data_IF_274130435855
#
_entry.id   IF_274130435855
#
_cell.length_a   1.000
_cell.length_b   1.000
_cell.length_c   1.000
_cell.angle_alpha   90.00
_cell.angle_beta   90.00
_cell.angle_gamma   90.00
#
_symmetry.space_group_name_H-M   'P 1'
#
loop_
_entity.id
_entity.type
_entity.pdbx_description
1 polymer ?
#
# COMPACT_ATOMS: atom_id res chain seq x y z
N UNK A 1 53.29 -23.72 -8.52
CA UNK A 1 52.99 -22.80 -7.21
C UNK A 1 51.55 -22.62 -7.74
N UNK A 2 50.38 -23.21 -6.61
CA UNK A 2 49.38 -22.84 -6.86
C UNK A 2 49.00 -21.84 -6.08
N UNK A 3 48.75 -20.87 -6.22
CA UNK A 3 47.80 -18.92 -6.14
C UNK A 3 46.93 -19.43 -4.81
N UNK A 4 46.52 -19.96 -5.16
CA UNK A 4 45.49 -20.69 -3.76
C UNK A 4 45.70 -21.12 -2.64
N UNK A 5 46.82 -20.98 -2.12
CA UNK A 5 47.15 -21.64 -0.65
C UNK A 5 47.94 -20.90 -0.01
N UNK A 6 48.28 -19.87 -0.21
CA UNK A 6 48.34 -18.58 1.17
C UNK A 6 46.97 -18.26 1.72
N UNK A 7 47.01 -18.71 3.53
CA UNK A 7 46.32 -18.36 4.33
C UNK A 7 45.48 -16.90 3.53
N UNK A 8 46.38 -15.88 3.68
CA UNK A 8 45.76 -15.13 3.18
C UNK A 8 44.90 -14.28 2.11
N UNK A 9 44.84 -14.84 1.09
CA UNK A 9 44.40 -14.96 0.18
C UNK A 9 42.75 -15.41 0.37
N UNK A 10 42.47 -16.91 0.94
CA UNK A 10 41.40 -17.41 1.03
C UNK A 10 40.50 -16.16 2.31
N UNK A 11 41.53 -15.95 3.03
CA UNK A 11 40.68 -14.86 4.13
C UNK A 11 40.17 -13.59 3.39
N UNK A 12 40.73 -13.00 2.42
CA UNK A 12 39.92 -12.12 1.62
C UNK A 12 38.65 -11.67 0.78
N UNK A 13 38.56 -12.95 -0.01
CA UNK A 13 37.80 -13.45 -0.91
C UNK A 13 36.52 -14.22 0.67
N UNK A 14 36.51 -14.93 1.50
CA UNK A 14 35.80 -15.16 2.70
C UNK A 14 35.37 -13.90 3.13
N UNK A 15 36.41 -12.95 3.34
CA UNK A 15 35.56 -11.78 4.11
C UNK A 15 34.78 -11.12 2.90
N UNK A 16 35.19 -10.96 1.45
CA UNK A 16 34.44 -9.88 0.66
C UNK A 16 32.66 -10.86 0.18
N UNK A 17 32.91 -12.54 0.21
CA UNK A 17 31.66 -12.97 0.40
C UNK A 17 30.61 -12.38 1.18
N UNK A 18 31.62 -13.21 2.71
CA UNK A 18 30.30 -12.33 4.01
C UNK A 18 29.92 -11.04 4.41
N UNK A 19 30.62 -10.41 3.42
CA UNK A 19 30.18 -8.70 3.44
C UNK A 19 29.39 -8.36 2.47
N UNK A 20 28.93 -9.40 1.04
CA UNK A 20 28.20 -9.57 0.10
C UNK A 20 27.02 -9.74 0.86
N UNK A 21 27.14 -11.27 1.52
CA UNK A 21 25.49 -11.55 2.10
C UNK A 21 25.23 -10.89 3.46
N UNK A 22 26.10 -10.16 4.09
CA UNK A 22 25.26 -9.06 5.13
C UNK A 22 24.82 -7.93 3.93
N UNK A 23 25.22 -7.65 3.03
CA UNK A 23 24.61 -6.58 2.13
C UNK A 23 23.37 -7.11 1.76
N UNK A 24 23.33 -7.89 0.98
CA UNK A 24 22.12 -8.37 0.71
C UNK A 24 21.43 -9.26 1.80
N UNK A 25 21.77 -9.35 2.72
CA UNK A 25 20.38 -9.38 4.08
C UNK A 25 20.02 -8.14 4.50
N UNK A 26 20.45 -6.97 4.45
CA UNK A 26 20.49 -5.91 4.78
C UNK A 26 19.70 -4.82 3.47
N UNK A 27 19.88 -5.17 2.13
CA UNK A 27 19.42 -4.90 1.08
C UNK A 27 17.85 -5.45 1.35
N UNK A 28 17.83 -7.00 1.80
CA UNK A 28 16.26 -7.92 1.77
C UNK A 28 15.41 -7.02 2.84
N UNK A 29 15.83 -6.85 4.24
CA UNK A 29 15.53 -6.18 5.51
C UNK A 29 14.20 -4.78 4.62
N UNK A 30 15.39 -3.98 4.61
CA UNK A 30 15.16 -2.50 3.84
C UNK A 30 14.09 -2.32 2.82
N UNK A 31 13.89 -3.52 1.86
CA UNK A 31 12.95 -3.64 0.82
C UNK A 31 12.05 -3.89 1.49
N UNK A 32 11.94 -4.98 2.39
CA UNK A 32 10.24 -5.75 3.01
C UNK A 32 10.20 -4.32 3.71
N UNK A 33 10.94 -3.69 4.21
CA UNK A 33 10.10 -2.21 5.39
C UNK A 33 9.75 -0.93 4.62
N UNK A 34 10.51 -0.97 3.42
CA UNK A 34 9.80 -0.07 2.74
C UNK A 34 8.64 -0.93 1.73
N UNK A 35 8.51 -1.81 1.51
CA UNK A 35 7.02 -2.47 1.36
C UNK A 35 5.93 -2.55 2.21
N UNK A 36 6.25 -2.37 3.28
CA UNK A 36 5.09 -2.51 4.51
C UNK A 36 5.27 -0.93 4.53
N UNK A 37 5.89 -0.17 4.95
CA UNK A 37 5.69 1.15 4.96
C UNK A 37 4.36 1.96 3.78
N UNK A 38 5.31 1.90 2.65
CA UNK A 38 4.21 1.60 1.41
C UNK A 38 2.87 1.06 1.48
N UNK A 39 2.78 0.32 1.84
CA UNK A 39 1.34 -0.14 1.78
C UNK A 39 0.14 -0.02 3.00
N UNK A 40 1.20 0.47 4.45
CA UNK A 40 0.42 1.32 5.35
C UNK A 40 0.04 2.52 4.97
N UNK A 41 1.02 3.33 4.22
CA UNK A 41 0.52 4.69 3.59
C UNK A 41 -0.69 5.08 2.80
N UNK A 42 -0.39 3.57 1.77
CA UNK A 42 -1.83 3.32 0.75
C UNK A 42 -3.20 2.91 1.29
N UNK A 43 -2.69 2.03 2.14
CA UNK A 43 -4.57 2.35 3.63
C UNK A 43 -4.52 3.20 4.43
N UNK A 44 -4.23 3.78 4.67
CA UNK A 44 -4.02 5.16 5.63
C UNK A 44 -5.04 6.17 4.32
N UNK A 45 -4.17 6.50 3.57
CA UNK A 45 -4.68 7.35 2.36
C UNK A 45 -6.08 6.61 1.47
N UNK A 46 -6.36 4.89 1.60
CA UNK A 46 -8.07 4.68 1.54
C UNK A 46 -8.94 4.85 2.43
N UNK A 47 -8.32 4.98 3.77
CA UNK A 47 -9.21 4.76 4.97
C UNK A 47 -9.24 6.14 5.17
N UNK A 48 -8.89 6.85 4.65
CA UNK A 48 -8.91 8.94 4.83
C UNK A 48 -10.26 9.40 3.63
N UNK A 49 -10.00 8.76 2.29
CA UNK A 49 -10.80 8.41 1.34
C UNK A 49 -12.29 8.23 1.51
N UNK A 50 -12.06 6.82 2.11
CA UNK A 50 -13.40 6.21 2.42
C UNK A 50 -14.41 7.09 3.03
N UNK A 51 -13.17 7.50 4.66
CA UNK A 51 -14.49 8.75 5.59
C UNK A 51 -14.68 9.66 4.96
N UNK A 52 -13.98 10.49 4.28
CA UNK A 52 -14.57 11.78 3.11
C UNK A 52 -15.24 11.50 2.68
N UNK A 53 -15.97 10.56 1.57
CA UNK A 53 -16.69 10.23 0.66
C UNK A 53 -17.89 9.84 1.71
N UNK A 54 -17.94 9.00 2.73
CA UNK A 54 -19.07 8.51 3.43
C UNK A 54 -19.67 9.84 4.14
N UNK A 55 -18.94 11.03 4.72
CA UNK A 55 -18.86 12.64 4.94
C UNK A 55 -19.95 13.05 3.98
N UNK A 56 -19.55 13.07 2.58
CA UNK A 56 -20.59 13.35 1.59
C UNK A 56 -21.53 13.00 1.75
N UNK A 57 -21.56 11.44 1.45
CA UNK A 57 -22.61 10.61 1.29
C UNK A 57 -23.88 11.21 3.21
N UNK A 58 -23.40 11.29 4.39
CA UNK A 58 -23.89 11.42 5.20
C UNK A 58 -24.72 13.22 5.04
N UNK A 59 -23.83 14.06 4.35
CA UNK A 59 -24.32 15.45 3.84
C UNK A 59 -25.60 15.16 2.98
N UNK A 60 -25.13 14.55 1.95
CA UNK A 60 -26.40 14.94 0.72
C UNK A 60 -27.71 13.66 1.52
N UNK A 61 -27.53 12.55 2.19
CA UNK A 61 -28.60 12.23 2.97
C UNK A 61 -29.19 13.18 3.99
N UNK A 62 -28.62 14.06 4.31
CA UNK A 62 -29.04 14.98 5.45
C UNK A 62 -30.18 15.79 4.71
N UNK A 63 -29.40 16.39 3.66
CA UNK A 63 -30.11 17.22 3.10
C UNK A 63 -31.79 16.53 2.77
N UNK A 64 -31.98 15.03 2.77
CA UNK A 64 -32.99 14.47 1.88
C UNK A 64 -33.94 14.17 3.74
N UNK A 65 -33.06 14.14 4.67
CA UNK A 65 -34.04 14.10 5.99
C UNK A 65 -34.21 15.64 6.07
N UNK A 66 -33.73 16.48 6.03
CA UNK A 66 -34.28 17.86 5.69
C UNK A 66 -35.30 17.87 5.43
N UNK A 67 -35.44 18.08 4.04
CA UNK A 67 -36.66 17.94 3.74
C UNK A 67 -37.67 16.96 4.12
N UNK A 68 -37.59 16.17 4.45
CA UNK A 68 -38.99 15.59 5.38
C UNK A 68 -39.43 16.14 6.72
N UNK A 69 -37.98 16.57 7.56
CA UNK A 69 -38.22 17.45 8.80
C UNK A 69 -39.11 19.03 8.46
N UNK A 70 -38.48 19.74 7.15
CA UNK A 70 -39.12 20.90 6.81
C UNK A 70 -40.80 21.07 7.00
N UNK A 71 -41.23 19.68 6.12
CA UNK A 71 -42.44 19.33 6.01
C UNK A 71 -43.28 18.72 7.10
N UNK A 72 -42.76 18.00 8.26
CA UNK A 72 -43.38 18.00 9.57
C UNK A 72 -43.27 19.09 10.39
N UNK A 73 -42.78 20.43 10.31
CA UNK A 73 -43.10 21.57 11.35
C UNK A 73 -43.82 22.28 10.43
N UNK A 74 -43.70 21.83 9.16
CA UNK A 74 -45.46 22.42 8.25
C UNK A 74 -46.49 22.36 9.00
N UNK A 75 -46.42 20.69 9.02
CA UNK A 75 -47.53 19.84 9.25
C UNK A 75 -48.10 20.09 10.85
N UNK A 76 -47.04 20.39 11.49
CA UNK A 76 -47.31 20.82 13.37
C UNK A 76 -47.53 22.29 12.62
N UNK A 77 -47.30 23.57 12.00
CA UNK A 77 -47.79 24.67 12.07
C UNK A 77 -49.35 24.58 11.93
N UNK A 78 -49.57 23.83 10.51
CA UNK A 78 -51.12 24.00 10.03
C UNK A 78 -52.08 22.70 10.40
N UNK A 79 -52.02 22.08 11.99
CA UNK A 79 -52.64 21.06 12.48
C UNK A 79 -53.03 20.22 11.92
N UNK A 80 -51.88 19.34 10.79
CA UNK A 80 -51.91 18.49 10.57
C UNK A 80 -52.08 18.68 8.47
N UNK A 81 -52.31 20.07 8.38
CA UNK A 81 -52.57 19.81 6.95
C UNK A 81 -51.18 20.92 6.08
N UNK A 82 -51.21 20.34 4.74
CA UNK A 82 -49.91 21.48 4.30
C UNK A 82 -51.16 22.14 3.04
N UNK A 83 -51.53 22.87 3.29
CA UNK A 83 -52.44 23.56 1.68
C UNK A 83 -51.81 24.01 1.25
N UNK A 84 -50.36 23.85 0.74
CA UNK A 84 -50.17 24.55 -0.22
C UNK A 84 -49.02 23.40 -0.67
N UNK A 85 -48.78 22.41 -0.69
CA UNK A 85 -48.10 21.11 -0.23
C UNK A 85 -47.44 21.15 -1.89
N UNK A 86 -47.80 21.43 -3.14
CA UNK A 86 -47.23 21.33 -4.47
C UNK A 86 -46.31 22.65 -4.38
N UNK A 87 -46.44 23.99 -3.72
CA UNK A 87 -45.60 25.11 -4.00
C UNK A 87 -44.54 24.58 -3.07
N UNK A 88 -44.84 23.82 -1.93
CA UNK A 88 -43.68 23.67 -0.91
C UNK A 88 -42.89 22.62 -1.50
N UNK A 89 -43.43 21.61 -1.88
CA UNK A 89 -42.62 20.77 -2.74
C UNK A 89 -41.49 20.92 -4.05
N UNK A 90 -42.37 21.64 -4.65
CA UNK A 90 -41.60 22.31 -5.50
C UNK A 90 -40.03 23.22 -5.35
N UNK A 91 -40.38 23.74 -4.23
CA UNK A 91 -39.31 24.80 -3.71
C UNK A 91 -38.25 23.75 -3.08
N UNK A 92 -38.45 22.70 -2.19
CA UNK A 92 -37.83 21.53 -1.59
C UNK A 92 -37.19 20.49 -2.34
N UNK A 93 -38.16 20.62 -3.41
CA UNK A 93 -37.41 19.55 -4.98
C UNK A 93 -35.96 19.41 -5.30
N UNK A 94 -35.32 18.68 -5.51
CA UNK A 94 -33.84 18.82 -6.19
C UNK A 94 -33.57 17.69 -6.95
N UNK A 95 -32.56 17.53 -7.93
CA UNK A 95 -32.28 16.62 -8.87
C UNK A 95 -32.39 15.51 -8.45
N UNK A 96 -32.02 15.28 -6.92
CA UNK A 96 -31.49 13.87 -6.67
C UNK A 96 -32.94 13.12 -5.88
N UNK A 97 -33.91 14.06 -5.47
CA UNK A 97 -35.31 13.68 -5.80
C UNK A 97 -35.87 13.20 -6.24
N UNK A 98 -36.61 11.58 -6.29
CA UNK A 98 -37.56 11.46 -7.42
C UNK A 98 -38.99 11.60 -6.74
N UNK A 99 -38.87 11.72 -5.70
CA UNK A 99 -40.55 12.66 -5.53
C UNK A 99 -40.57 12.68 -3.65
N UNK A 100 -41.36 13.63 -3.38
CA UNK A 100 -41.67 14.40 -2.29
C UNK A 100 -43.43 14.03 -1.85
N UNK A 101 -43.53 13.41 -0.88
CA UNK A 101 -44.93 12.66 -0.39
C UNK A 101 -45.56 12.76 1.05
N UNK A 102 -46.60 12.96 0.89
CA UNK A 102 -47.54 13.19 2.48
C UNK A 102 -48.31 12.01 2.75
N UNK A 103 -47.95 11.05 3.81
CA UNK A 103 -48.92 9.90 3.89
C UNK A 103 -49.74 9.98 5.23
N UNK A 104 -50.57 10.56 5.48
CA UNK A 104 -51.84 10.79 6.56
C UNK A 104 -52.00 9.45 7.15
N UNK A 105 -52.15 8.95 8.21
CA UNK A 105 -52.60 7.41 8.35
C UNK A 105 -51.66 6.53 7.93
N UNK A 106 -50.27 6.81 7.17
CA UNK A 106 -49.53 5.83 6.23
C UNK A 106 -50.38 5.49 5.05
N UNK A 107 -51.00 6.47 4.44
CA UNK A 107 -51.83 6.63 3.08
C UNK A 107 -51.06 7.55 2.40
N UNK A 108 -50.55 7.26 1.24
CA UNK A 108 -50.40 8.23 0.73
C UNK A 108 -51.13 9.43 -0.17
N UNK A 109 -51.68 10.11 -0.08
CA UNK A 109 -52.56 11.24 -0.74
C UNK A 109 -52.09 12.20 -1.43
N UNK A 110 -50.91 12.65 -1.24
CA UNK A 110 -50.02 14.18 -1.68
C UNK A 110 -48.72 13.73 -2.24
N UNK A 111 -48.63 13.27 -3.51
CA UNK A 111 -47.33 13.53 -4.52
C UNK A 111 -46.56 14.23 -5.24
N UNK A 112 -45.59 15.08 -4.78
CA UNK A 112 -44.82 15.39 -6.10
C UNK A 112 -43.52 15.27 -6.40
N UNK A 113 -43.24 15.50 -8.18
CA UNK A 113 -44.28 15.56 -8.87
C UNK A 113 -45.31 14.76 -9.21
N UNK A 114 -46.58 15.29 -9.46
CA UNK A 114 -47.68 14.46 -9.87
C UNK A 114 -47.44 13.44 -10.75
N UNK A 115 -46.74 13.77 -11.71
CA UNK A 115 -46.91 13.30 -13.44
C UNK A 115 -45.62 12.26 -13.04
N UNK A 116 -46.17 10.77 -13.49
CA UNK A 116 -45.83 9.38 -13.26
C UNK A 116 -45.86 8.89 -11.82
N UNK A 117 -46.65 9.41 -11.05
CA UNK A 117 -47.16 8.89 -9.87
C UNK A 117 -48.93 8.83 -9.34
N UNK A 118 -49.27 8.36 -10.92
CA UNK A 118 -50.82 8.55 -10.92
C UNK A 118 -51.27 7.56 -10.34
N UNK A 119 -50.51 6.32 -9.93
CA UNK A 119 -51.31 4.68 -9.94
C UNK A 119 -51.89 4.65 -8.69
N UNK A 120 -52.58 5.18 -7.98
CA UNK A 120 -53.53 4.84 -6.86
C UNK A 120 -52.60 5.14 -5.28
N UNK A 121 -53.79 5.32 -4.17
CA UNK A 121 -53.08 5.36 -2.85
C UNK A 121 -52.37 3.90 -2.18
N UNK A 122 -51.05 4.58 -2.53
CA UNK A 122 -50.17 3.62 -1.39
C UNK A 122 -50.82 3.05 0.36
N UNK A 123 -50.89 2.33 0.43
CA UNK A 123 -51.07 2.22 1.66
C UNK A 123 -49.71 1.43 2.37
N UNK A 124 -48.83 1.87 3.10
CA UNK A 124 -47.57 1.97 3.82
C UNK A 124 -47.78 0.40 4.58
N UNK A 125 -49.07 0.58 5.12
CA UNK A 125 -49.07 -0.24 6.76
C UNK A 125 -49.76 -1.93 5.87
N UNK A 126 -50.32 -1.82 5.07
CA UNK A 126 -50.77 -3.21 4.31
C UNK A 126 -49.98 -3.39 3.15
N UNK A 127 -49.06 -2.93 2.54
CA UNK A 127 -47.69 -3.30 2.02
C UNK A 127 -46.69 -4.65 2.39
N UNK A 128 -46.43 -5.53 2.22
CA UNK A 128 -45.95 -6.71 2.33
C UNK A 128 -44.76 -6.05 2.31
N UNK A 129 -44.10 -5.74 1.52
CA UNK A 129 -42.47 -5.07 1.89
C UNK A 129 -42.10 -3.57 1.99
N UNK A 130 -43.47 -3.00 2.85
CA UNK A 130 -43.07 -1.87 3.47
C UNK A 130 -43.64 -2.04 4.38
N UNK A 131 -44.15 -2.40 5.07
CA UNK A 131 -44.98 -2.58 6.89
C UNK A 131 -44.60 -2.12 7.85
N UNK A 132 -43.54 -3.91 7.96
CA UNK A 132 -42.31 -3.78 8.66
C UNK A 132 -41.99 -3.06 9.00
N UNK A 133 -41.13 -1.92 8.48
CA UNK A 133 -40.08 -1.01 8.50
C UNK A 133 -41.05 0.61 8.88
N UNK A 134 -42.21 0.49 8.40
CA UNK A 134 -43.31 1.56 7.92
C UNK A 134 -43.97 1.49 10.19
N UNK A 135 -44.48 0.41 10.74
CA UNK A 135 -44.66 -0.15 11.75
C UNK A 135 -43.31 0.33 12.70
N UNK A 136 -42.22 0.08 12.58
CA UNK A 136 -41.15 0.28 13.12
C UNK A 136 -40.86 1.85 13.46
N UNK A 137 -40.89 2.27 12.24
CA UNK A 137 -40.53 3.67 12.25
C UNK A 137 -41.37 4.44 13.29
N UNK A 138 -42.90 4.09 13.20
CA UNK A 138 -43.71 4.60 14.17
C UNK A 138 -43.78 4.50 14.94
N UNK A 139 -43.63 3.42 15.33
CA UNK A 139 -43.96 2.80 17.14
C UNK A 139 -42.59 3.66 17.83
N UNK A 140 -41.19 3.71 17.48
CA UNK A 140 -39.93 4.08 17.75
C UNK A 140 -39.53 5.46 17.26
N UNK A 141 -40.65 6.13 17.05
CA UNK A 141 -39.88 7.53 16.48
C UNK A 141 -39.02 7.94 15.86
N UNK A 142 -38.41 6.84 14.89
CA UNK A 142 -36.87 6.70 14.27
C UNK A 142 -37.53 6.84 12.33
N UNK A 143 -36.84 7.61 11.90
CA UNK A 143 -36.93 7.94 10.73
C UNK A 143 -36.18 6.42 9.91
N UNK A 144 -37.03 6.15 8.91
CA UNK A 144 -36.89 5.22 8.09
C UNK A 144 -35.94 4.98 7.03
N UNK A 145 -35.27 4.01 6.28
CA UNK A 145 -34.85 4.62 4.89
C UNK A 145 -35.05 2.84 4.39
N UNK A 146 -35.24 2.56 3.40
CA UNK A 146 -35.66 1.66 2.37
C UNK A 146 -35.40 1.21 1.28
N UNK A 147 -34.66 0.26 0.96
CA UNK A 147 -34.54 0.47 -0.44
C UNK A 147 -32.49 0.06 -0.73
N UNK A 148 -32.45 0.17 -1.62
CA UNK A 148 -32.63 0.54 -3.15
C UNK A 148 -34.17 -0.74 -3.38
N UNK A 149 -34.91 0.26 -3.86
CA UNK A 149 -36.00 -0.48 -4.73
C UNK A 149 -36.41 -0.13 -5.95
N UNK A 150 -37.33 -1.05 -7.38
CA UNK A 150 -37.74 -0.44 -8.37
C UNK A 150 -38.23 0.31 -8.37
N UNK A 151 -38.38 1.26 -9.09
CA UNK A 151 -39.58 2.82 -9.17
C UNK A 151 -40.28 1.91 -10.23
N UNK A 152 -41.79 2.64 -10.32
CA UNK A 152 -43.04 2.46 -11.38
C UNK A 152 -41.90 3.20 -12.49
N UNK A 153 -41.22 4.61 -12.33
CA UNK A 153 -41.38 5.10 -13.63
C UNK A 153 -40.00 4.49 -13.91
N UNK A 154 -39.32 3.54 -13.65
CA UNK A 154 -37.91 2.96 -13.78
C UNK A 154 -36.60 3.71 -12.99
N UNK A 155 -35.96 2.82 -13.09
CA UNK A 155 -34.91 3.47 -12.04
C UNK A 155 -34.94 2.50 -10.76
N UNK A 156 -33.83 3.19 -9.69
CA UNK A 156 -34.17 3.02 -8.31
C UNK A 156 -34.14 3.61 -7.26
N UNK A 157 -34.81 3.25 -6.35
CA UNK A 157 -34.97 4.55 -5.08
C UNK A 157 -34.84 4.01 -3.77
N UNK A 158 -34.42 4.84 -2.56
CA UNK A 158 -34.44 4.38 -1.24
C UNK A 158 -35.24 5.67 -1.28
N UNK A 159 -36.73 5.27 -0.08
CA UNK A 159 -37.62 5.63 0.51
C UNK A 159 -37.15 6.04 1.81
N UNK A 160 -37.20 7.61 2.27
CA UNK A 160 -36.72 8.33 3.62
C UNK A 160 -37.92 8.86 4.01
N UNK A 161 -38.84 8.34 5.33
CA UNK A 161 -39.77 8.00 5.92
C UNK A 161 -39.67 8.18 7.55
N UNK A 162 -40.04 9.67 7.31
CA UNK A 162 -40.49 10.64 8.91
C UNK A 162 -41.64 10.01 9.33
N UNK A 163 -41.70 9.78 10.69
CA UNK A 163 -42.58 9.58 11.30
C UNK A 163 -43.49 10.91 12.17
N UNK A 164 -44.62 11.14 11.94
CA UNK A 164 -45.09 12.46 12.13
C UNK A 164 -45.99 12.64 13.51
N UNK A 165 -46.13 13.24 14.32
CA UNK A 165 -47.23 12.91 15.28
C UNK A 165 -47.23 14.37 15.74
N UNK A 166 -48.73 14.69 16.05
CA UNK A 166 -48.98 15.91 16.47
C UNK A 166 -49.90 16.27 17.58
N UNK A 167 -49.39 16.75 18.62
CA UNK A 167 -50.20 17.19 19.96
C UNK A 167 -51.49 17.97 20.04
N UNK A 168 -52.32 17.23 20.51
CA UNK A 168 -54.20 17.85 20.79
C UNK A 168 -53.72 18.75 21.81
N UNK A 169 -55.14 19.34 22.09
CA UNK A 169 -55.22 20.58 22.80
C UNK A 169 -54.56 20.27 24.54
N UNK A 170 -54.28 18.71 24.82
CA UNK A 170 -54.28 18.33 25.86
C UNK A 170 -52.46 18.49 26.21
N UNK A 171 -51.53 18.10 24.99
CA UNK A 171 -50.90 18.18 24.89
C UNK A 171 -50.22 16.46 24.16
N UNK A 172 -51.58 15.92 24.33
CA UNK A 172 -51.39 14.55 24.02
C UNK A 172 -50.87 14.07 22.77
N UNK A 173 -49.48 13.39 22.14
CA UNK A 173 -49.15 13.18 20.71
C UNK A 173 -49.87 11.98 20.13
N UNK A 174 -50.66 12.04 18.83
CA UNK A 174 -50.79 11.08 18.04
C UNK A 174 -50.17 10.93 17.23
N UNK A 175 -49.93 9.87 16.38
CA UNK A 175 -49.28 9.77 15.21
C UNK A 175 -50.58 10.18 14.25
N UNK A 176 -49.98 11.38 13.14
CA UNK A 176 -50.65 11.93 11.94
C UNK A 176 -50.24 10.81 10.66
N UNK A 177 -49.11 10.81 10.82
CA UNK A 177 -48.56 9.90 9.39
C UNK A 177 -47.06 9.90 8.87
N UNK A 178 -46.71 9.87 7.79
CA UNK A 178 -45.63 10.46 7.49
C UNK A 178 -44.91 11.06 6.91
N UNK A 179 -44.09 11.73 6.64
CA UNK A 179 -43.75 12.77 5.19
C UNK A 179 -42.60 11.34 4.55
N UNK A 180 -42.18 12.00 3.35
CA UNK A 180 -41.25 10.86 2.68
C UNK A 180 -40.85 12.08 1.29
N UNK A 181 -39.62 11.25 1.30
CA UNK A 181 -39.00 11.49 0.46
C UNK A 181 -38.29 9.59 -0.55
N UNK A 182 -38.71 10.34 -2.00
CA UNK A 182 -37.62 9.06 -2.79
C UNK A 182 -36.39 9.82 -3.14
N UNK A 183 -35.66 9.11 -2.58
CA UNK A 183 -34.30 9.63 -3.83
C UNK A 183 -34.21 8.13 -4.71
N UNK A 184 -33.14 9.20 -5.63
CA UNK A 184 -32.75 8.28 -6.82
C UNK A 184 -31.46 7.67 -7.04
N UNK A 185 -31.29 6.31 -6.69
CA UNK A 185 -30.40 5.47 -6.71
C UNK A 185 -29.84 5.42 -8.47
N UNK A 186 -29.07 5.54 -8.96
CA UNK A 186 -27.75 6.32 -8.50
C UNK A 186 -27.15 7.35 -8.20
N UNK A 187 -28.10 8.09 -8.58
CA UNK A 187 -27.84 9.69 -8.46
C UNK A 187 -27.63 10.59 -7.21
N UNK A 188 -27.85 10.00 -5.84
CA UNK A 188 -27.83 10.07 -4.43
C UNK A 188 -26.35 9.86 -4.46
N UNK A 189 -25.90 9.15 -4.92
CA UNK A 189 -24.24 8.63 -4.60
C UNK A 189 -23.31 9.06 -5.52
N UNK A 190 -24.05 10.15 -6.32
CA UNK A 190 -22.70 10.14 -7.97
C UNK A 190 -21.73 10.91 -7.71
N UNK A 191 -21.52 12.09 -6.51
CA UNK A 191 -20.80 12.80 -6.08
C UNK A 191 -19.96 12.00 -5.47
N UNK A 192 -20.33 11.41 -4.76
CA UNK A 192 -19.05 10.11 -3.69
C UNK A 192 -18.44 9.37 -4.67
N UNK A 193 -19.14 8.45 -5.23
CA UNK A 193 -19.00 7.26 -6.22
C UNK A 193 -17.70 7.58 -7.50
N UNK A 194 -18.05 8.81 -8.12
CA UNK A 194 -17.69 8.90 -9.29
C UNK A 194 -16.41 9.63 -8.90
N UNK A 195 -16.35 10.40 -7.84
CA UNK A 195 -15.20 10.72 -7.21
C UNK A 195 -14.34 9.76 -6.41
N UNK A 196 -14.49 9.01 -6.18
CA UNK A 196 -13.59 7.78 -5.73
C UNK A 196 -12.95 6.56 -7.54
N UNK A 197 -14.29 6.62 -7.80
CA UNK A 197 -13.34 6.22 -9.21
C UNK A 197 -12.30 7.01 -10.20
N UNK A 198 -12.46 8.39 -9.86
CA UNK A 198 -11.78 9.48 -10.45
C UNK A 198 -10.40 9.46 -10.11
N UNK A 199 -10.06 9.17 -8.45
CA UNK A 199 -9.25 8.63 -7.64
C UNK A 199 -8.67 7.47 -8.10
N UNK A 200 -9.29 6.27 -8.98
CA UNK A 200 -8.67 5.30 -8.95
C UNK A 200 -8.83 4.32 -7.91
N UNK A 201 -9.84 4.59 -7.26
CA UNK A 201 -10.39 3.53 -6.89
C UNK A 201 -12.20 2.49 -6.94
N UNK A 202 -11.83 1.52 -6.19
CA UNK A 202 -12.90 0.52 -6.73
C UNK A 202 -13.40 0.52 -5.09
N UNK A 203 -15.08 0.57 -5.10
CA UNK A 203 -15.83 0.76 -3.78
C UNK A 203 -16.64 -0.08 -3.97
N UNK A 204 -17.74 -0.29 -2.79
CA UNK A 204 -18.60 -1.18 -2.60
C UNK A 204 -19.35 -0.06 -1.11
N UNK A 205 -20.38 0.12 -1.65
CA UNK A 205 -21.63 0.86 -0.29
C UNK A 205 -22.38 0.12 -0.07
N UNK A 206 -22.54 -0.65 1.16
CA UNK A 206 -23.06 -1.37 1.77
C UNK A 206 -24.47 -0.74 2.89
N UNK A 207 -25.45 -0.92 3.11
CA UNK A 207 -26.67 -0.84 4.18
C UNK A 207 -26.97 -1.89 5.14
N UNK A 208 -27.25 -1.43 6.31
CA UNK A 208 -27.28 -2.42 6.56
C UNK A 208 -29.00 -2.56 7.09
N UNK A 209 -29.46 -4.04 7.14
CA UNK A 209 -31.15 -4.29 7.22
C UNK A 209 -31.39 -4.12 8.18
N UNK A 210 -31.10 -3.65 9.34
CA UNK A 210 -31.35 -3.10 10.78
C UNK A 210 -32.79 -2.08 10.62
N UNK A 211 -33.99 -2.68 11.60
CA UNK A 211 -33.84 -3.30 12.76
C UNK A 211 -34.30 -4.70 12.08
N UNK A 212 -34.41 -5.40 11.18
CA UNK A 212 -35.33 -6.19 10.28
C UNK A 212 -33.94 -7.93 10.66
N UNK A 213 -32.54 -7.04 10.22
CA UNK A 213 -31.18 -8.09 10.70
C UNK A 213 -30.00 -7.09 10.63
N UNK A 214 -29.05 -8.19 10.77
CA UNK A 214 -27.66 -7.46 10.86
C UNK A 214 -26.82 -7.57 9.31
N UNK A 215 -27.59 -7.88 8.27
CA UNK A 215 -26.81 -8.34 7.30
C UNK A 215 -26.72 -7.42 6.66
N UNK A 216 -25.60 -6.56 5.51
CA UNK A 216 -25.06 -5.95 4.95
C UNK A 216 -25.43 -5.96 3.65
N UNK A 217 -26.67 -5.61 2.88
CA UNK A 217 -26.56 -5.47 1.88
C UNK A 217 -25.87 -4.67 0.61
N UNK A 218 -25.45 -4.85 -0.87
CA UNK A 218 -25.17 -3.81 -1.24
C UNK A 218 -26.32 -3.09 -1.94
N UNK A 219 -25.89 -1.78 -2.09
CA UNK A 219 -26.22 -0.76 -2.95
C UNK A 219 -25.93 -0.21 -4.06
N UNK A 220 -25.07 0.32 -4.00
CA UNK A 220 -23.83 0.77 -4.83
C UNK A 220 -22.57 0.13 -4.86
N UNK A 221 -22.17 -0.40 -6.20
CA UNK A 221 -20.44 -0.84 -6.34
C UNK A 221 -20.05 -0.22 -7.53
N UNK A 222 -18.74 -0.52 -7.81
CA UNK A 222 -17.58 -0.05 -8.95
C UNK A 222 -17.79 -1.36 -9.62
N UNK A 223 -18.47 -2.54 -9.61
CA UNK A 223 -18.45 -4.31 -9.88
C UNK A 223 -17.52 -5.04 -9.82
N UNK A 224 -16.72 -4.20 -9.31
CA UNK A 224 -15.18 -5.20 -8.97
C UNK A 224 -15.59 -6.12 -7.25
N UNK A 225 -14.85 -7.03 -7.27
CA UNK A 225 -14.89 -7.60 -6.00
C UNK A 225 -13.48 -7.37 -5.28
N UNK A 226 -14.10 -6.89 -4.05
CA UNK A 226 -12.48 -6.32 -3.42
C UNK A 226 -12.06 -7.10 -2.08
N UNK A 227 -10.52 -7.68 -2.22
CA UNK A 227 -10.08 -8.10 -1.06
C UNK A 227 -9.15 -7.59 -0.08
N UNK A 228 -9.77 -7.48 0.99
CA UNK A 228 -9.06 -6.84 2.00
C UNK A 228 -9.30 -4.92 1.65
N UNK A 229 -10.34 -4.56 1.80
CA UNK A 229 -10.65 -3.19 1.42
C UNK A 229 -10.44 -1.88 2.65
N UNK A 230 -10.11 -1.07 2.48
CA UNK A 230 -10.07 -0.32 3.72
C UNK A 230 -11.55 0.44 3.83
N UNK A 231 -11.53 0.17 5.07
CA UNK A 231 -13.46 0.37 5.22
C UNK A 231 -14.11 1.42 6.32
N UNK A 232 -14.79 2.07 6.15
CA UNK A 232 -15.83 3.33 7.05
C UNK A 232 -17.44 3.20 7.31
N UNK A 233 -17.84 2.64 8.88
CA UNK A 233 -19.02 2.53 8.92
C UNK A 233 -19.33 3.68 9.68
N UNK A 234 -20.15 4.09 9.06
CA UNK A 234 -21.32 5.39 9.21
C UNK A 234 -22.69 5.35 9.17
N UNK A 235 -23.77 5.99 10.49
CA UNK A 235 -25.04 5.89 10.56
C UNK A 235 -25.32 7.05 10.61
N UNK A 236 -26.77 7.70 9.88
CA UNK A 236 -27.47 8.88 9.47
C UNK A 236 -27.78 9.18 10.87
N UNK A 237 -28.23 10.38 11.44
CA UNK A 237 -28.55 10.56 12.27
C UNK A 237 -29.99 10.88 12.96
N UNK A 238 -30.72 10.18 13.57
CA UNK A 238 -32.34 10.14 13.75
C UNK A 238 -32.59 8.69 12.91
N UNK A 239 -31.50 7.99 12.38
CA UNK A 239 -32.50 6.76 11.38
C UNK A 239 -31.58 5.57 12.26
N UNK A 240 -32.62 4.54 11.22
CA UNK A 240 -32.10 3.25 12.16
C UNK A 240 -30.88 2.43 11.02
N UNK A 241 -30.58 3.26 10.12
CA UNK A 241 -29.69 2.59 9.23
C UNK A 241 -28.37 2.87 9.51
N UNK A 242 -27.40 1.51 9.61
CA UNK A 242 -25.77 1.74 9.59
C UNK A 242 -25.29 1.53 8.15
N UNK A 243 -24.28 2.35 8.11
CA UNK A 243 -23.99 1.85 6.21
C UNK A 243 -22.02 2.16 6.46
N UNK A 244 -22.00 1.19 5.51
CA UNK A 244 -20.24 0.66 5.54
C UNK A 244 -19.93 1.05 4.17
N UNK A 245 -18.84 1.94 3.96
CA UNK A 245 -18.35 2.47 2.65
C UNK A 245 -16.90 1.36 2.57
N UNK A 246 -16.49 0.51 1.75
CA UNK A 246 -15.73 -0.14 1.19
C UNK A 246 -14.70 0.44 0.36
N UNK A 247 -13.24 0.90 0.51
CA UNK A 247 -12.88 1.12 -0.88
C UNK A 247 -11.69 0.34 -0.80
N UNK A 248 -10.75 0.06 -2.04
CA UNK A 248 -9.76 -0.13 -2.83
C UNK A 248 -9.20 0.26 -3.63
N UNK A 249 -7.76 0.47 -3.98
CA UNK A 249 -6.85 0.67 -5.11
C UNK A 249 -7.63 0.00 -6.49
N UNK A 250 -7.64 0.53 -7.33
CA UNK A 250 -7.75 -0.17 -8.67
C UNK A 250 -6.33 -0.93 -9.00
N UNK A 251 -6.90 -2.41 -8.91
CA UNK A 251 -5.79 -3.31 -9.15
C UNK A 251 -5.12 -3.64 -7.85
N UNK A 252 -5.47 -2.96 -6.94
CA UNK A 252 -5.29 -4.11 -5.75
C UNK A 252 -4.43 -3.15 -5.08
N UNK A 253 -3.54 -3.83 -4.19
CA UNK A 253 -2.52 -3.07 -2.79
C UNK A 253 -1.15 -2.80 -3.61
N UNK A 254 -0.75 -3.92 -4.21
CA UNK A 254 0.78 -4.62 -4.58
C UNK A 254 0.74 -3.64 -6.31
N UNK A 255 0.18 -3.22 -6.94
CA UNK A 255 0.65 -2.99 -8.50
C UNK A 255 1.59 -2.20 -8.70
N UNK A 256 1.85 -0.87 -7.84
CA UNK A 256 2.76 -0.42 -8.33
C UNK A 256 3.86 -0.03 -6.89
N UNK A 257 4.42 -1.19 -6.52
CA UNK A 257 5.45 -1.50 -5.46
C UNK A 257 7.32 -1.04 -5.79
N UNK A 258 7.36 0.36 -5.59
CA UNK A 258 8.86 0.72 -6.12
C UNK A 258 10.02 -0.27 -5.26
N UNK A 259 9.42 -1.34 -4.05
CA UNK A 259 10.56 -1.61 -3.43
C UNK A 259 11.54 -2.80 -4.03
N UNK A 260 10.74 -3.60 -4.94
CA UNK A 260 11.26 -4.70 -5.77
C UNK A 260 12.40 -4.14 -7.07
N UNK A 261 12.04 -2.85 -7.44
CA UNK A 261 13.30 -2.05 -8.08
C UNK A 261 14.46 -1.08 -7.42
N UNK A 262 14.14 -1.53 -6.29
CA UNK A 262 15.18 -0.87 -5.40
C UNK A 262 15.79 -2.05 -4.81
N UNK A 263 15.49 -3.11 -4.73
CA UNK A 263 15.91 -4.87 -3.82
C UNK A 263 16.86 -4.62 -5.10
N UNK A 264 16.23 -4.66 -6.69
CA UNK A 264 17.33 -5.58 -7.56
C UNK A 264 18.45 -4.69 -7.90
N UNK A 265 18.02 -3.17 -8.07
CA UNK A 265 19.11 -2.21 -8.09
C UNK A 265 20.17 -2.42 -7.15
N UNK A 266 19.99 -2.57 -5.84
CA UNK A 266 21.01 -2.50 -4.49
C UNK A 266 21.61 -3.74 -4.88
N UNK A 267 21.01 -4.99 -5.37
CA UNK A 267 21.44 -6.38 -5.23
C UNK A 267 22.48 -6.62 -6.35
N UNK A 268 22.42 -5.74 -7.46
CA UNK A 268 23.50 -5.90 -8.77
C UNK A 268 24.44 -4.62 -8.27
N UNK A 269 23.75 -3.88 -7.98
CA UNK A 269 25.63 -2.91 -6.99
C UNK A 269 26.23 -3.67 -5.57
N UNK A 270 25.50 -4.12 -5.14
CA UNK A 270 26.40 -5.27 -4.49
C UNK A 270 27.10 -6.23 -5.24
N UNK A 271 26.54 -6.85 -5.92
CA UNK A 271 26.81 -7.93 -6.91
C UNK A 271 28.44 -7.51 -7.46
N UNK A 272 28.31 -5.73 -8.16
CA UNK A 272 29.43 -6.02 -8.84
C UNK A 272 30.60 -5.04 -7.93
N UNK A 273 30.07 -4.54 -6.65
CA UNK A 273 31.12 -4.13 -5.74
C UNK A 273 31.99 -5.51 -5.62
N UNK A 274 31.36 -6.92 -5.34
CA UNK A 274 31.73 -7.91 -5.27
C UNK A 274 33.18 -8.35 -6.09
N UNK A 275 32.35 -8.42 -7.42
CA UNK A 275 33.53 -8.82 -8.60
C UNK A 275 34.76 -7.92 -8.98
N UNK A 276 34.59 -6.42 -8.47
CA UNK A 276 35.59 -5.20 -8.36
C UNK A 276 36.23 -6.02 -7.27
N UNK A 277 36.18 -6.32 -6.26
CA UNK A 277 36.86 -6.61 -5.04
C UNK A 277 37.81 -8.19 -5.31
N UNK A 278 36.89 -9.19 -5.87
CA UNK A 278 37.59 -10.21 -6.28
C UNK A 278 38.24 -10.22 -7.37
N UNK A 279 38.63 -8.85 -8.27
CA UNK A 279 39.59 -9.05 -9.50
C UNK A 279 40.79 -8.06 -8.93
N UNK A 280 40.47 -7.10 -7.63
CA UNK A 280 41.07 -6.24 -7.12
C UNK A 280 42.04 -7.32 -6.40
N UNK A 281 41.89 -7.91 -5.70
CA UNK A 281 42.84 -9.36 -4.81
C UNK A 281 43.09 -10.03 -5.74
N UNK A 282 42.95 -10.29 -6.78
CA UNK A 282 43.54 -10.77 -7.76
C UNK A 282 44.82 -10.39 -8.68
N UNK A 283 44.26 -9.09 -8.96
CA UNK A 283 45.48 -8.43 -9.49
C UNK A 283 46.33 -8.17 -8.87
N UNK A 284 46.25 -8.10 -7.52
CA UNK A 284 47.44 -7.56 -6.08
C UNK A 284 48.29 -8.59 -6.09
N UNK A 285 47.60 -9.42 -5.75
CA UNK A 285 48.55 -11.59 -5.96
C UNK A 285 48.94 -11.63 -6.97
N UNK A 286 48.69 -11.75 -8.23
CA UNK A 286 48.90 -12.23 -9.27
C UNK A 286 50.91 -10.44 -9.29
N UNK A 287 50.39 -9.50 -8.82
CA UNK A 287 51.71 -8.39 -9.28
C UNK A 287 53.03 -8.87 -8.25
N UNK A 288 51.99 -9.64 -6.92
CA UNK A 288 53.68 -10.21 -5.61
C UNK A 288 53.82 -11.37 -6.57
N UNK A 289 53.52 -12.24 -7.29
CA UNK A 289 54.13 -13.54 -7.58
C UNK A 289 54.96 -13.02 -8.60
N UNK A 290 54.11 -11.56 -9.56
CA UNK A 290 55.27 -11.32 -10.73
C UNK A 290 56.86 -10.66 -10.05
N UNK A 291 56.61 -9.72 -9.04
CA UNK A 291 57.45 -8.96 -8.21
C UNK A 291 58.34 -10.31 -7.26
N UNK A 292 58.19 -11.23 -6.87
CA UNK A 292 58.69 -12.26 -6.32
C UNK A 292 59.43 -13.06 -7.63
N UNK A 293 59.13 -13.61 -8.69
CA UNK A 293 59.40 -13.93 -10.23
C UNK A 293 60.78 -12.95 -10.67
N UNK A 294 60.46 -11.99 -10.36
CA UNK A 294 61.21 -10.64 -11.03
C UNK A 294 62.32 -10.33 -10.24
N UNK A 295 62.36 -10.67 -9.05
CA UNK A 295 63.81 -10.35 -7.94
C UNK A 295 64.01 -11.53 -6.88
N UNK A 296 63.95 -12.93 -7.38
CA UNK A 296 64.26 -13.69 -7.28
C UNK A 296 64.76 -14.45 -7.76
N UNK A 297 65.80 -15.03 -7.53
CA UNK A 297 66.69 -16.21 -8.51
C UNK A 297 66.28 -18.06 -8.30
N UNK A 298 65.43 -18.22 -9.67
CA UNK A 298 64.40 -19.49 -9.35
C UNK A 298 65.20 -20.98 -9.14
N UNK A 299 66.71 -20.75 -9.10
CA UNK A 299 67.42 -22.27 -8.49
C UNK A 299 67.80 -22.23 -7.33
N UNK A 300 68.04 -20.94 -6.63
CA UNK A 300 68.16 -21.01 -5.29
C UNK A 300 67.08 -20.54 -4.51
N UNK A 301 66.53 -19.89 -4.73
CA UNK A 301 65.37 -18.64 -3.87
C UNK A 301 65.63 -18.01 -3.53
N UNK A 302 67.07 -17.57 -3.59
CA UNK A 302 67.97 -15.66 -2.75
C UNK A 302 67.30 -14.67 -3.50
N UNK A 303 67.57 -13.92 -3.40
CA UNK A 303 67.33 -12.45 -4.08
C UNK A 303 68.50 -12.43 -5.42
N UNK A 304 67.70 -12.13 -6.77
CA UNK A 304 68.77 -11.68 -7.51
C UNK A 304 69.48 -10.82 -7.88
N UNK A 305 70.30 -9.82 -8.69
CA UNK A 305 70.93 -8.66 -8.40
C UNK A 305 69.61 -7.63 -8.42
N UNK A 306 68.38 -7.59 -9.21
CA UNK A 306 67.81 -6.68 -9.00
C UNK A 306 66.97 -6.71 -7.90
N UNK A 307 66.61 -7.71 -7.02
CA UNK A 307 65.88 -7.83 -6.16
C UNK A 307 66.54 -7.61 -4.23
N UNK A 308 67.72 -7.73 -4.78
CA UNK A 308 68.91 -7.23 -4.18
C UNK A 308 68.90 -5.71 -3.71
N UNK A 309 69.17 -5.13 -5.28
CA UNK A 309 68.78 -3.65 -5.21
C UNK A 309 68.11 -3.06 -4.65
N UNK A 310 66.85 -3.24 -5.15
CA UNK A 310 65.43 -2.87 -4.24
C UNK A 310 65.28 -2.91 -3.03
N UNK A 311 65.81 -3.92 -2.13
CA UNK A 311 65.70 -4.61 -0.47
C UNK A 311 66.69 -3.54 -0.13
N UNK A 312 68.37 -3.43 -0.72
CA UNK A 312 68.94 -2.64 -0.04
C UNK A 312 68.63 -0.94 0.13
N UNK A 313 68.28 -0.24 -1.65
CA UNK A 313 67.91 0.84 -1.35
C UNK A 313 66.60 1.20 -0.38
N UNK A 314 65.46 -0.13 -0.46
CA UNK A 314 64.78 0.35 0.91
C UNK A 314 64.82 0.19 2.04
N UNK A 315 66.05 -0.66 2.49
CA UNK A 315 66.58 -0.32 3.88
C UNK A 315 67.42 0.97 4.14
N UNK A 316 68.45 1.23 3.39
CA UNK A 316 68.83 2.51 2.92
C UNK A 316 68.58 3.46 3.59
N UNK A 317 66.84 3.54 2.92
CA UNK A 317 65.99 4.82 3.00
C UNK A 317 65.34 5.44 4.09
N UNK A 318 65.14 3.63 5.14
CA UNK A 318 64.37 3.61 6.35
C UNK A 318 65.45 3.69 7.18
N UNK A 319 66.76 3.60 6.97
CA UNK A 319 67.68 3.89 8.12
C UNK A 319 69.17 4.82 7.65
N UNK A 320 68.85 5.91 7.52
CA UNK A 320 69.54 7.06 7.14
C UNK A 320 71.16 7.19 7.53
N UNK A 321 71.57 6.36 8.52
CA UNK A 321 72.79 6.68 9.58
C UNK A 321 73.37 5.21 9.55
N UNK A 322 72.58 3.83 8.85
CA UNK A 322 73.45 2.92 8.76
C UNK A 322 74.69 2.03 7.95
N UNK A 323 75.46 2.03 8.04
CA UNK A 323 76.29 1.63 7.72
C UNK A 323 76.15 -0.25 7.46
N UNK A 324 76.58 -0.14 6.10
CA UNK A 324 76.66 -1.67 5.31
C UNK A 324 77.84 -2.33 4.70
N UNK A 325 78.18 -3.38 4.94
CA UNK A 325 78.99 -3.86 4.42
C UNK A 325 78.81 -5.15 3.88
N UNK A 326 79.34 -4.97 2.46
CA UNK A 326 79.15 -5.92 1.38
C UNK A 326 80.36 -7.09 1.14
N UNK A 327 79.49 -8.16 0.58
CA UNK A 327 80.88 -9.66 0.86
C UNK A 327 80.47 -9.75 -0.57
N UNK A 328 81.11 -9.94 -1.54
CA UNK A 328 81.31 -10.55 -3.23
C UNK A 328 81.76 -11.81 -2.97
N UNK A 329 81.16 -12.66 -3.27
CA UNK A 329 82.03 -14.77 -3.06
C UNK A 329 81.77 -14.45 -4.60
N UNK A 330 82.74 -15.38 -5.14
CA UNK A 330 82.56 -16.17 -6.43
C UNK A 330 83.02 -17.29 -6.21
N UNK A 331 82.51 -18.40 -7.06
CA UNK A 331 82.80 -19.80 -7.29
C UNK A 331 83.92 -20.07 -8.01
N UNK A 332 85.21 -20.59 -7.92
CA UNK A 332 86.25 -20.65 -8.49
C UNK A 332 85.83 -21.66 -9.55
N UNK A 333 85.98 -21.66 -10.80
CA UNK A 333 86.07 -23.05 -11.68
C UNK A 333 84.75 -23.48 -12.24
N UNK A 334 83.44 -22.95 -11.64
CA UNK A 334 82.07 -23.46 -11.85
C UNK A 334 81.81 -23.88 -13.21
N UNK A 335 82.54 -23.07 -14.05
CA UNK A 335 81.97 -23.27 -15.57
C UNK A 335 82.56 -24.62 -15.66
N UNK A 336 84.40 -25.34 -15.20
CA UNK A 336 84.54 -26.31 -15.91
C UNK A 336 84.02 -27.43 -14.75
N UNK A 337 82.97 -27.06 -13.80
CA UNK A 337 82.71 -28.29 -12.78
C UNK A 337 81.17 -28.50 -13.61
N UNK A 338 80.10 -27.95 -14.34
CA UNK A 338 79.02 -27.88 -14.81
C UNK A 338 79.63 -28.68 -16.34
N UNK A 339 80.75 -28.06 -17.00
CA UNK A 339 81.43 -28.99 -18.46
C UNK A 339 81.59 -30.37 -17.63
N UNK A 340 82.13 -30.80 -16.46
CA UNK A 340 82.49 -32.23 -16.47
C UNK A 340 81.69 -33.01 -15.39
N UNK A 341 81.00 -32.37 -14.87
CA UNK A 341 79.53 -33.06 -13.90
C UNK A 341 78.48 -32.68 -14.42
N UNK A 342 77.96 -32.37 -15.29
CA UNK A 342 76.56 -31.79 -15.51
C UNK A 342 75.84 -31.09 -15.29
N UNK A 343 75.07 -29.69 -15.31
CA UNK A 343 74.08 -28.66 -14.54
C UNK A 343 73.61 -29.59 -13.34
N UNK A 344 73.31 -30.70 -13.71
CA UNK A 344 72.21 -30.90 -12.75
C UNK A 344 72.98 -30.89 -11.45
N UNK A 345 74.07 -31.54 -11.26
CA UNK A 345 74.89 -31.87 -9.93
C UNK A 345 75.59 -30.72 -9.39
N UNK A 346 75.87 -29.46 -10.63
CA UNK A 346 76.52 -28.22 -10.07
C UNK A 346 76.01 -27.39 -9.65
N UNK A 347 74.43 -27.51 -9.81
CA UNK A 347 73.15 -26.56 -9.35
C UNK A 347 72.82 -27.62 -7.45
N UNK A 348 72.76 -28.69 -7.64
CA UNK A 348 72.95 -29.53 -6.47
C UNK A 348 73.75 -28.82 -5.20
N UNK A 349 75.30 -29.56 -6.00
CA UNK A 349 76.44 -28.69 -5.06
C UNK A 349 76.18 -27.05 -4.18
N UNK A 350 75.94 -26.21 -5.41
CA UNK A 350 75.46 -24.92 -5.04
C UNK A 350 74.37 -24.47 -4.28
N UNK A 351 73.42 -25.34 -4.35
CA UNK A 351 71.70 -25.50 -3.64
C UNK A 351 72.44 -25.79 -2.01
N UNK A 352 73.51 -26.94 -1.55
CA UNK A 352 73.86 -27.28 -0.62
C UNK A 352 75.13 -26.30 0.36
N UNK A 353 75.57 -25.58 -1.07
CA UNK A 353 76.79 -24.60 -0.50
C UNK A 353 75.79 -23.28 0.45
N UNK A 354 74.94 -23.00 -0.37
CA UNK A 354 73.82 -21.65 0.25
C UNK A 354 72.99 -22.46 1.87
N UNK A 355 72.69 -23.70 1.92
CA UNK A 355 72.30 -24.13 3.10
C UNK A 355 73.32 -24.37 3.92
N UNK A 356 74.27 -24.20 4.24
CA UNK A 356 75.70 -24.14 4.88
C UNK A 356 75.98 -22.98 5.21
N UNK A 357 75.47 -22.07 5.02
CA UNK A 357 75.83 -20.58 5.12
C UNK A 357 74.73 -20.01 5.62
#
# INVERSE_FOLDING_TARGET
MNLWHTKGFKWKIILSVLVFLLGLVCSTVFSVRMHQNALEARRKTAQLNATTYANYLIEDFSQAIGVTHALEQILISEDGQCRRFETVAQNLYSSVLQSIQLAPNGVVTDIYPAAGNEDGKIDLFHDESRSALCRYGRDNNVITLQGPFSLSQGGSGIAVRNPVYLADETGQETFWGFTIVILRVPEVFARSTQALERFGYDYCLSKSDAPLGDAYEEVASSGQALTDPASYTFTLNGTNSTWKLEVMPKGGWGRTDPAIGFFCAGSLILLLMLILALALIGMREQKNVFRHLATTDPLTGLLNRKGFDEALQAYLSKHAEAHCVGILLDIDNFKSINDIYGIDTSDEALLKAIEQH
#
